data_IF_856794191830
#
_entry.id   IF_856794191830
#
_cell.length_a   1.000
_cell.length_b   1.000
_cell.length_c   1.000
_cell.angle_alpha   90.00
_cell.angle_beta   90.00
_cell.angle_gamma   90.00
#
_symmetry.space_group_name_H-M   'P 1'
#
loop_
_entity.id
_entity.type
_entity.pdbx_description
1 polymer ?
#
# COMPACT_ATOMS: atom_id res chain seq x y z
N UNK A 1 8.91 18.43 31.82
CA UNK A 1 9.15 17.99 30.69
C UNK A 1 10.40 18.01 29.83
N UNK A 2 10.15 19.52 29.58
CA UNK A 2 11.40 20.01 28.26
C UNK A 2 12.28 20.62 29.34
N UNK A 3 11.92 21.29 30.81
CA UNK A 3 13.45 21.72 31.72
C UNK A 3 14.37 20.04 31.42
N UNK A 4 13.92 19.29 31.46
CA UNK A 4 14.36 18.29 31.53
C UNK A 4 15.42 17.30 30.64
N UNK A 5 14.75 17.71 29.38
CA UNK A 5 15.52 17.69 28.14
C UNK A 5 16.12 19.05 28.00
N UNK A 6 16.66 19.76 28.51
CA UNK A 6 17.69 20.69 28.51
C UNK A 6 18.71 20.38 29.32
N UNK A 7 18.57 19.65 30.64
CA UNK A 7 19.35 19.45 31.62
C UNK A 7 19.21 17.99 31.89
N UNK A 8 19.25 16.71 32.08
CA UNK A 8 18.96 15.96 32.05
C UNK A 8 19.52 15.27 33.61
N UNK A 9 20.79 16.16 34.00
CA UNK A 9 21.51 15.87 34.90
C UNK A 9 21.12 16.46 36.13
N UNK A 10 20.32 17.26 36.27
CA UNK A 10 19.62 18.06 37.54
C UNK A 10 19.45 17.90 38.37
N UNK A 11 19.66 17.85 40.03
CA UNK A 11 19.79 16.87 40.97
C UNK A 11 17.69 16.83 40.92
N UNK A 12 17.16 18.28 40.87
CA UNK A 12 15.74 17.86 41.03
C UNK A 12 14.54 16.69 39.82
N UNK A 13 15.63 16.65 38.59
CA UNK A 13 14.94 15.51 37.94
C UNK A 13 15.05 13.97 38.53
N UNK A 14 16.32 13.90 39.73
CA UNK A 14 16.80 12.04 39.83
C UNK A 14 15.60 11.35 39.98
N UNK A 15 14.43 11.30 40.89
CA UNK A 15 12.94 10.84 41.24
C UNK A 15 12.59 10.30 39.47
N UNK A 16 12.51 11.78 38.50
CA UNK A 16 12.08 11.40 37.21
C UNK A 16 12.70 10.19 36.26
N UNK A 17 14.66 10.61 36.47
CA UNK A 17 15.38 9.13 35.96
C UNK A 17 15.02 8.40 36.37
N UNK A 18 14.80 8.49 37.57
CA UNK A 18 14.89 6.34 38.70
C UNK A 18 13.58 5.79 37.92
N UNK A 19 12.15 6.75 37.66
CA UNK A 19 11.44 6.31 37.00
C UNK A 19 11.60 6.21 35.41
N UNK A 20 12.10 6.70 34.62
CA UNK A 20 12.11 6.61 33.13
C UNK A 20 13.26 5.32 32.84
N UNK A 21 14.02 4.75 34.20
CA UNK A 21 14.84 3.63 34.32
C UNK A 21 13.83 2.25 34.61
N UNK A 22 13.04 2.53 35.75
CA UNK A 22 11.85 1.59 35.95
C UNK A 22 10.83 1.32 34.49
N UNK A 23 10.69 2.47 34.00
CA UNK A 23 9.62 2.46 32.84
C UNK A 23 9.77 2.17 31.50
N UNK A 24 9.28 1.28 30.93
CA UNK A 24 9.64 1.44 29.62
C UNK A 24 8.54 2.67 28.69
N UNK A 25 7.21 2.16 28.81
CA UNK A 25 6.54 3.56 28.43
C UNK A 25 7.02 4.59 28.13
N UNK A 26 7.26 5.00 29.62
CA UNK A 26 7.52 6.71 29.62
C UNK A 26 9.09 6.90 28.98
N UNK A 27 9.88 6.03 28.62
CA UNK A 27 10.88 6.07 28.36
C UNK A 27 11.03 6.10 26.74
N UNK A 28 10.20 5.25 26.21
CA UNK A 28 8.90 5.28 24.82
C UNK A 28 8.36 6.83 24.71
N UNK A 29 7.89 7.27 25.45
CA UNK A 29 7.61 8.13 25.32
C UNK A 29 8.30 10.12 25.34
N UNK A 30 9.51 9.60 26.28
CA UNK A 30 10.39 10.61 25.81
C UNK A 30 11.36 10.96 24.95
N UNK A 31 11.26 9.56 24.28
CA UNK A 31 12.19 8.95 23.18
C UNK A 31 11.73 10.13 22.20
N UNK A 32 10.11 10.10 21.85
CA UNK A 32 9.86 10.56 21.00
C UNK A 32 9.17 11.96 20.88
N UNK A 33 9.92 12.82 22.31
CA UNK A 33 9.61 14.14 22.68
C UNK A 33 11.24 14.79 22.31
N UNK A 34 12.04 13.71 22.35
CA UNK A 34 13.22 14.33 21.76
C UNK A 34 13.39 14.36 20.38
N UNK A 35 12.85 13.64 19.68
CA UNK A 35 12.93 13.48 18.43
C UNK A 35 12.10 14.91 17.80
N UNK A 36 10.75 14.99 18.50
CA UNK A 36 10.78 15.77 17.87
C UNK A 36 11.30 17.60 18.02
N UNK A 37 12.04 17.25 19.38
CA UNK A 37 12.77 18.85 19.40
C UNK A 37 13.67 18.68 18.77
N UNK A 38 14.17 17.64 18.29
CA UNK A 38 15.85 18.10 17.80
C UNK A 38 15.25 18.52 16.21
N UNK A 39 14.26 18.02 15.61
CA UNK A 39 13.73 18.17 14.23
C UNK A 39 12.91 19.96 14.41
N UNK A 40 12.41 20.04 15.45
CA UNK A 40 12.18 21.84 15.99
C UNK A 40 13.55 22.55 15.98
N UNK A 41 14.33 21.97 16.65
CA UNK A 41 15.58 23.17 16.80
C UNK A 41 16.44 23.00 15.49
N UNK A 42 16.46 21.90 14.39
CA UNK A 42 17.30 22.19 13.17
C UNK A 42 15.95 23.41 12.22
N UNK A 43 15.00 23.25 12.43
CA UNK A 43 14.02 24.20 11.80
C UNK A 43 14.27 25.57 12.26
N UNK A 44 14.84 25.56 13.65
CA UNK A 44 15.10 27.08 14.11
C UNK A 44 16.66 27.65 13.63
N UNK A 45 17.29 26.78 13.24
CA UNK A 45 19.00 27.02 13.04
C UNK A 45 18.84 28.60 11.70
N UNK A 46 19.61 29.28 11.49
CA UNK A 46 19.86 30.53 11.22
C UNK A 46 19.80 30.08 9.57
N UNK A 47 20.01 28.99 9.01
CA UNK A 47 20.42 28.27 7.65
C UNK A 47 19.26 28.64 6.70
N UNK A 48 17.73 28.18 7.45
CA UNK A 48 16.56 27.93 7.24
C UNK A 48 16.03 29.27 6.56
N UNK A 49 16.67 30.56 6.92
CA UNK A 49 15.86 32.00 6.30
C UNK A 49 16.84 32.00 4.93
N UNK A 50 18.05 31.78 4.45
CA UNK A 50 18.60 31.82 3.14
C UNK A 50 18.52 31.29 2.36
N UNK A 51 17.68 29.77 2.27
CA UNK A 51 16.99 29.01 1.32
C UNK A 51 16.35 29.32 0.78
N UNK A 52 15.16 30.57 1.29
CA UNK A 52 13.79 30.91 0.38
C UNK A 52 14.18 31.54 -0.88
N UNK A 53 15.14 32.53 -1.69
CA UNK A 53 15.28 32.98 -2.49
C UNK A 53 15.93 32.41 -3.86
N UNK A 54 16.65 30.76 -3.53
CA UNK A 54 17.30 30.68 -5.26
C UNK A 54 16.20 29.05 -5.48
N UNK A 55 16.01 29.53 -6.80
CA UNK A 55 15.67 28.52 -7.73
C UNK A 55 14.95 26.78 -7.67
N UNK A 56 14.23 26.75 -8.78
CA UNK A 56 13.12 25.99 -8.91
C UNK A 56 13.03 24.55 -8.42
N UNK A 57 13.83 24.07 -7.76
CA UNK A 57 13.73 22.68 -7.22
C UNK A 57 13.63 22.50 -6.14
N UNK A 58 12.50 23.00 -5.27
CA UNK A 58 11.97 23.06 -3.86
C UNK A 58 12.22 21.54 -3.10
N UNK A 59 13.29 20.90 -2.83
CA UNK A 59 13.72 19.60 -2.21
C UNK A 59 12.47 19.00 -1.80
N UNK A 60 12.48 17.73 -2.29
CA UNK A 60 10.92 16.71 -1.83
C UNK A 60 10.92 16.39 -0.31
N UNK A 61 11.50 16.88 0.15
CA UNK A 61 11.50 17.00 1.55
C UNK A 61 10.99 18.20 2.14
N UNK A 62 10.80 19.11 1.90
CA UNK A 62 10.65 20.52 1.67
C UNK A 62 9.04 20.41 1.49
N UNK A 63 8.79 19.96 0.10
CA UNK A 63 7.34 20.06 -0.19
C UNK A 63 6.44 18.93 0.53
N UNK A 64 6.97 17.94 0.83
CA UNK A 64 6.35 16.57 2.11
C UNK A 64 6.13 17.65 3.43
N UNK A 65 6.90 18.52 4.40
CA UNK A 65 6.92 19.02 5.62
C UNK A 65 5.48 19.78 4.89
N UNK A 66 5.41 20.90 4.01
CA UNK A 66 4.43 22.11 3.39
C UNK A 66 3.09 21.20 3.44
N UNK A 67 2.99 19.89 2.94
CA UNK A 67 1.80 19.39 2.41
C UNK A 67 1.42 18.75 3.80
N UNK A 68 2.39 17.78 4.15
CA UNK A 68 1.46 17.60 5.64
C UNK A 68 0.80 18.82 6.62
N UNK A 69 1.64 19.94 6.92
CA UNK A 69 0.64 21.15 7.52
C UNK A 69 -0.34 21.94 6.52
N UNK A 70 -0.67 21.29 6.00
CA UNK A 70 -1.45 22.27 4.42
C UNK A 70 -2.94 21.07 4.83
N UNK A 71 -2.29 19.89 4.57
CA UNK A 71 -3.60 19.11 5.02
C UNK A 71 -4.14 19.01 6.16
N UNK A 72 -3.53 19.30 7.52
CA UNK A 72 -3.11 19.52 8.96
C UNK A 72 -3.93 20.63 9.17
N UNK A 73 -4.37 21.51 8.59
CA UNK A 73 -5.10 23.31 8.66
C UNK A 73 -4.03 23.63 9.50
N UNK A 74 -2.36 23.30 9.70
CA UNK A 74 -2.00 24.05 10.26
C UNK A 74 -1.04 25.61 9.73
N UNK A 75 -1.67 25.90 8.56
CA UNK A 75 -0.96 26.87 7.53
C UNK A 75 -1.96 28.17 7.77
N UNK A 76 -1.50 29.28 8.40
CA UNK A 76 -1.67 30.54 7.95
C UNK A 76 -2.32 30.98 6.77
N UNK A 77 -3.33 31.59 6.60
CA UNK A 77 -4.05 32.07 5.23
C UNK A 77 -3.93 32.17 4.33
N UNK A 78 -3.11 33.23 4.20
CA UNK A 78 -2.03 33.05 3.27
C UNK A 78 -1.09 32.16 2.69
N UNK A 79 -0.47 31.98 3.22
CA UNK A 79 0.56 30.35 3.09
C UNK A 79 -0.10 29.20 2.53
N UNK A 80 -1.79 28.71 3.18
CA UNK A 80 -2.51 28.30 2.47
C UNK A 80 -3.42 28.54 1.18
N UNK A 81 -3.32 29.49 0.63
CA UNK A 81 -4.23 29.60 -0.24
C UNK A 81 -2.65 29.91 -1.60
N UNK A 82 -1.44 30.06 -1.11
CA UNK A 82 -0.24 29.80 -2.21
C UNK A 82 -0.32 28.21 -2.33
N UNK A 83 0.05 27.27 -1.38
CA UNK A 83 0.04 25.69 -1.68
C UNK A 83 -1.00 25.40 -2.00
N UNK A 84 -1.88 25.85 -1.56
CA UNK A 84 -3.82 25.45 -2.83
C UNK A 84 -3.29 25.63 -4.20
N UNK A 85 -2.87 26.97 -4.61
CA UNK A 85 -2.22 27.28 -5.76
C UNK A 85 -1.01 26.51 -6.65
N UNK A 86 -0.07 25.84 -6.04
CA UNK A 86 0.86 25.13 -5.68
C UNK A 86 0.37 23.80 -6.12
N UNK A 87 -0.48 23.16 -5.40
CA UNK A 87 -0.97 21.93 -5.87
C UNK A 87 -2.12 21.54 -7.40
N UNK A 88 -2.63 22.64 -7.44
CA UNK A 88 -3.46 22.71 -8.18
C UNK A 88 -2.62 22.80 -9.22
N UNK A 89 -1.31 23.18 -9.60
CA UNK A 89 -0.50 23.29 -10.63
C UNK A 89 0.37 22.12 -10.69
N UNK A 90 -0.04 21.13 -9.61
CA UNK A 90 1.25 19.92 -9.40
C UNK A 90 0.47 18.67 -9.05
N UNK A 91 -0.16 18.26 -10.15
CA UNK A 91 -0.55 16.46 -10.26
C UNK A 91 0.37 15.28 -9.12
N UNK A 92 1.26 15.58 -8.90
CA UNK A 92 1.83 14.72 -8.07
C UNK A 92 2.03 15.17 -6.68
N UNK A 93 1.88 16.53 -6.34
CA UNK A 93 2.19 16.94 -4.89
C UNK A 93 0.93 17.05 -4.51
N UNK A 94 -0.13 16.95 -5.45
CA UNK A 94 -1.57 16.73 -5.20
C UNK A 94 -1.80 15.32 -4.49
N UNK A 95 -1.48 14.23 -5.31
CA UNK A 95 -1.42 12.75 -4.88
C UNK A 95 -0.86 12.33 -3.81
N UNK A 96 0.31 13.01 -3.19
CA UNK A 96 0.89 13.30 -1.98
C UNK A 96 0.25 12.99 -0.96
N UNK A 97 -0.52 14.55 -1.17
CA UNK A 97 -1.48 15.36 -0.13
C UNK A 97 -2.91 14.17 -0.19
N UNK A 98 -3.02 13.68 -1.01
CA UNK A 98 -4.23 12.81 -0.71
C UNK A 98 -3.74 11.40 -0.17
N UNK A 99 -2.19 10.77 -0.49
CA UNK A 99 -1.98 9.61 0.18
C UNK A 99 -1.83 10.20 1.98
N UNK A 100 -1.40 11.08 2.02
CA UNK A 100 -0.94 11.70 3.49
C UNK A 100 -2.35 11.74 4.05
N UNK A 101 -3.26 12.48 3.54
CA UNK A 101 -4.67 12.60 4.39
C UNK A 101 -5.30 11.33 4.61
N UNK A 102 -5.17 9.76 3.45
CA UNK A 102 -5.63 9.10 3.87
C UNK A 102 -4.95 8.46 4.88
N UNK A 103 -3.52 8.31 5.01
CA UNK A 103 -3.37 7.90 5.89
C UNK A 103 -3.06 8.39 7.44
N UNK A 104 -3.23 9.36 7.54
CA UNK A 104 -3.23 10.27 8.99
C UNK A 104 -4.55 9.87 9.34
N UNK A 105 -5.88 9.97 8.81
CA UNK A 105 -7.11 9.40 9.04
C UNK A 105 -6.94 7.99 9.19
N UNK A 106 -6.16 6.96 8.50
CA UNK A 106 -6.23 5.41 9.26
C UNK A 106 -5.29 5.76 10.49
N UNK A 107 -4.73 6.21 10.97
CA UNK A 107 -3.39 6.59 12.14
C UNK A 107 -4.33 7.04 13.39
N UNK A 108 -5.18 8.00 13.10
CA UNK A 108 -6.23 8.59 13.97
C UNK A 108 -7.31 7.52 14.79
N UNK A 109 -7.56 6.66 13.75
CA UNK A 109 -8.65 5.65 13.81
C UNK A 109 -7.96 4.72 14.44
N UNK A 110 -6.65 4.65 14.68
CA UNK A 110 -5.80 3.00 15.16
C UNK A 110 -5.44 3.50 16.77
N UNK A 111 -5.45 4.65 17.06
CA UNK A 111 -5.27 5.15 18.14
C UNK A 111 -6.83 4.68 19.12
N UNK A 112 -6.83 4.05 20.15
CA UNK A 112 -7.77 3.62 21.15
C UNK A 112 -7.63 5.03 22.00
N UNK A 113 -9.44 5.53 21.24
CA UNK A 113 -9.60 6.30 22.84
C UNK A 113 -9.18 5.83 23.99
N UNK A 114 -8.53 6.38 24.43
CA UNK A 114 -8.18 6.11 26.07
C UNK A 114 -9.26 7.09 26.68
N UNK A 115 -10.19 6.92 26.53
CA UNK A 115 -11.41 7.67 27.49
C UNK A 115 -11.45 7.04 28.75
N UNK A 116 -10.14 7.76 29.59
CA UNK A 116 -10.01 7.79 31.23
C UNK A 116 -11.36 8.41 31.49
N UNK A 117 -12.44 8.11 31.67
CA UNK A 117 -13.69 8.70 32.39
C UNK A 117 -13.44 7.23 33.62
N UNK A 118 -13.05 7.55 34.53
CA UNK A 118 -12.89 6.78 36.00
C UNK A 118 -14.12 7.28 36.12
N UNK A 119 -15.07 6.43 36.30
CA UNK A 119 -16.80 6.85 37.27
C UNK A 119 -15.95 7.26 38.51
N UNK A 120 -16.00 8.42 39.01
CA UNK A 120 -16.94 9.51 40.15
C UNK A 120 -18.17 9.32 40.41
N UNK A 121 -18.18 8.18 41.09
CA UNK A 121 -19.88 8.51 41.73
C UNK A 121 -20.14 9.71 42.67
N UNK A 122 -20.79 10.55 42.04
CA UNK A 122 -21.47 12.07 42.19
C UNK A 122 -22.90 11.65 41.93
N UNK A 123 -23.87 11.05 43.03
CA UNK A 123 -24.87 11.34 43.23
C UNK A 123 -24.98 12.60 43.26
N UNK A 124 -25.72 13.41 42.49
CA UNK A 124 -26.61 14.75 42.26
C UNK A 124 -26.68 15.52 41.34
N UNK A 125 -28.03 15.37 40.80
CA UNK A 125 -29.15 16.03 40.54
C UNK A 125 -28.88 16.53 39.22
N UNK A 126 -30.02 16.05 38.01
CA UNK A 126 -30.72 17.07 37.17
C UNK A 126 -29.96 17.42 36.10
N UNK A 127 -30.74 17.25 35.18
CA UNK A 127 -31.58 18.04 33.74
C UNK A 127 -30.82 17.30 32.55
N UNK A 128 -31.61 17.17 31.54
CA UNK A 128 -31.13 16.26 30.69
C UNK A 128 -31.01 17.33 28.85
N UNK A 129 -29.99 17.33 27.93
CA UNK A 129 -30.49 17.66 27.19
C UNK A 129 -30.19 16.56 25.90
N UNK A 130 -31.22 15.79 25.31
CA UNK A 130 -31.14 15.16 24.22
C UNK A 130 -30.73 15.87 22.59
N UNK A 131 -29.37 15.53 22.68
CA UNK A 131 -28.79 15.94 21.09
C UNK A 131 -29.07 14.51 20.44
N UNK A 132 -30.10 15.04 19.80
CA UNK A 132 -30.09 14.07 18.32
C UNK A 132 -29.31 14.70 17.19
N UNK A 133 -28.39 13.92 17.10
CA UNK A 133 -27.11 13.84 15.61
C UNK A 133 -28.25 13.47 14.66
N UNK A 134 -28.53 14.46 13.71
CA UNK A 134 -29.38 13.90 12.61
C UNK A 134 -27.96 13.20 11.21
N UNK A 135 -28.61 11.88 11.16
CA UNK A 135 -27.58 11.45 10.29
C UNK A 135 -28.14 11.78 8.91
N UNK A 136 -27.14 12.56 7.78
CA UNK A 136 -27.05 13.04 6.82
C UNK A 136 -26.77 11.88 5.89
N UNK A 137 -28.02 10.89 5.79
CA UNK A 137 -28.07 9.98 4.71
C UNK A 137 -27.48 10.74 3.16
N UNK A 138 -26.73 10.51 2.56
CA UNK A 138 -25.78 11.02 1.65
C UNK A 138 -26.77 10.33 0.00
N UNK A 139 -26.92 10.63 -1.01
CA UNK A 139 -27.88 10.31 -2.15
C UNK A 139 -27.19 10.26 -2.65
N UNK A 140 -25.70 9.37 -2.65
CA UNK A 140 -25.00 8.99 -3.99
C UNK A 140 -25.45 7.62 -4.73
N UNK A 141 -26.37 7.11 -4.12
CA UNK A 141 -26.72 5.85 -4.83
C UNK A 141 -27.70 5.73 -6.28
N UNK A 142 -28.51 6.70 -6.49
CA UNK A 142 -29.37 7.16 -7.21
C UNK A 142 -28.93 7.29 -8.89
N UNK A 143 -27.27 7.53 -9.38
CA UNK A 143 -26.68 7.52 -10.36
C UNK A 143 -26.62 6.32 -10.98
N UNK A 144 -25.76 5.29 -10.68
CA UNK A 144 -25.80 4.01 -11.17
C UNK A 144 -26.54 2.87 -12.05
N UNK A 145 -28.26 3.35 -11.59
CA UNK A 145 -29.41 2.62 -11.95
C UNK A 145 -29.78 2.72 -13.48
N UNK A 146 -29.32 3.91 -14.17
CA UNK A 146 -29.56 4.31 -15.63
C UNK A 146 -28.18 3.29 -16.79
N UNK A 147 -27.52 3.25 -16.24
CA UNK A 147 -26.38 2.19 -17.01
C UNK A 147 -26.28 0.94 -17.68
N UNK A 148 -27.55 0.21 -17.04
CA UNK A 148 -28.01 -1.14 -17.44
C UNK A 148 -29.13 -1.47 -18.29
N UNK A 149 -29.58 -0.72 -18.96
CA UNK A 149 -30.78 -0.64 -19.87
C UNK A 149 -30.94 -0.61 -21.33
N UNK A 150 -29.27 -1.23 -21.45
CA UNK A 150 -29.05 -1.39 -23.08
C UNK A 150 -29.66 -3.10 -23.28
N UNK A 151 -30.63 -3.31 -23.35
CA UNK A 151 -31.39 -3.98 -24.42
C UNK A 151 -30.93 -4.55 -25.78
N UNK A 152 -30.25 -5.44 -26.15
CA UNK A 152 -29.54 -5.68 -27.49
C UNK A 152 -30.95 -6.54 -27.83
N UNK A 153 -32.10 -5.92 -28.67
CA UNK A 153 -32.84 -6.59 -29.76
C UNK A 153 -31.86 -7.34 -31.06
N UNK A 154 -32.19 -8.43 -31.00
CA UNK A 154 -31.60 -8.97 -32.42
C UNK A 154 -32.08 -10.28 -32.34
N UNK A 155 -32.95 -10.07 -33.94
CA UNK A 155 -33.69 -10.88 -34.19
C UNK A 155 -33.07 -12.17 -34.98
N UNK A 156 -33.24 -13.07 -34.53
CA UNK A 156 -32.83 -14.46 -35.76
C UNK A 156 -34.22 -15.14 -36.10
N UNK A 157 -34.58 -15.24 -36.98
CA UNK A 157 -35.49 -16.18 -37.06
C UNK A 157 -34.68 -17.55 -38.21
N UNK A 158 -34.56 -18.51 -37.19
CA UNK A 158 -33.85 -19.82 -37.23
C UNK A 158 -35.23 -21.11 -36.99
N UNK A 159 -34.98 -22.04 -38.19
CA UNK A 159 -36.49 -22.57 -38.98
C UNK A 159 -36.28 -23.71 -37.57
N UNK A 160 -37.62 -23.80 -37.26
CA UNK A 160 -38.70 -24.70 -35.93
C UNK A 160 -37.76 -26.11 -35.68
N UNK A 161 -37.34 -26.51 -36.74
CA UNK A 161 -37.18 -28.02 -36.80
C UNK A 161 -35.95 -28.41 -36.55
N UNK A 162 -34.88 -27.93 -36.94
CA UNK A 162 -33.65 -27.71 -36.14
C UNK A 162 -33.09 -27.48 -34.71
N UNK A 163 -34.36 -26.80 -34.15
CA UNK A 163 -33.61 -26.40 -33.12
C UNK A 163 -34.38 -27.67 -31.54
N UNK A 164 -34.96 -28.58 -31.58
CA UNK A 164 -35.32 -29.96 -30.61
C UNK A 164 -34.00 -30.77 -30.78
N UNK A 165 -33.38 -30.94 -31.47
CA UNK A 165 -32.07 -31.99 -31.45
C UNK A 165 -30.79 -30.89 -31.10
N UNK A 166 -30.67 -29.79 -31.43
CA UNK A 166 -29.76 -28.72 -30.53
C UNK A 166 -30.03 -28.39 -29.48
N UNK A 167 -31.45 -28.21 -28.80
CA UNK A 167 -31.39 -28.09 -26.99
C UNK A 167 -31.06 -29.47 -26.40
N UNK A 168 -31.28 -30.33 -27.13
CA UNK A 168 -31.27 -31.85 -26.00
C UNK A 168 -30.04 -31.81 -26.25
N UNK A 169 -28.85 -31.65 -27.39
CA UNK A 169 -27.62 -32.52 -27.07
C UNK A 169 -26.87 -30.94 -26.12
N UNK A 170 -27.60 -29.98 -25.90
CA UNK A 170 -26.81 -28.91 -25.32
C UNK A 170 -26.78 -29.49 -23.56
N UNK A 171 -28.17 -29.85 -23.04
CA UNK A 171 -28.91 -30.39 -22.18
C UNK A 171 -27.84 -31.52 -20.92
N UNK A 172 -27.04 -32.16 -21.86
CA UNK A 172 -26.32 -33.13 -21.45
C UNK A 172 -24.54 -33.22 -21.68
N UNK A 173 -23.92 -32.43 -22.37
CA UNK A 173 -22.84 -31.55 -22.33
C UNK A 173 -22.06 -30.92 -20.75
N UNK A 174 -21.47 -32.03 -19.99
CA UNK A 174 -21.12 -31.42 -18.98
C UNK A 174 -20.42 -30.20 -19.00
N UNK A 175 -21.10 -29.24 -18.63
CA UNK A 175 -20.33 -27.40 -18.38
C UNK A 175 -18.95 -27.74 -17.56
N UNK A 176 -17.99 -28.11 -18.23
CA UNK A 176 -17.08 -28.05 -17.73
C UNK A 176 -16.51 -26.64 -17.84
N UNK A 177 -16.39 -26.38 -16.20
CA UNK A 177 -16.05 -24.91 -15.96
C UNK A 177 -14.85 -24.71 -15.91
N UNK A 178 -14.45 -23.70 -16.97
CA UNK A 178 -13.50 -23.38 -17.60
C UNK A 178 -12.71 -22.68 -16.51
N UNK A 179 -11.55 -23.01 -16.00
CA UNK A 179 -11.01 -22.01 -15.38
C UNK A 179 -10.13 -20.96 -15.76
N UNK A 180 -10.78 -19.20 -15.38
CA UNK A 180 -9.93 -18.37 -16.16
C UNK A 180 -8.91 -17.70 -15.04
N UNK A 181 -7.54 -17.17 -15.76
CA UNK A 181 -6.66 -16.11 -14.97
C UNK A 181 -6.76 -15.18 -15.50
N UNK A 182 -7.16 -14.26 -14.14
CA UNK A 182 -6.78 -13.17 -14.22
C UNK A 182 -5.62 -12.91 -14.08
N UNK A 183 -4.84 -11.99 -15.10
CA UNK A 183 -3.19 -11.92 -14.29
C UNK A 183 -3.24 -9.84 -14.21
N UNK A 184 -2.61 -9.48 -13.07
CA UNK A 184 -2.19 -8.07 -12.98
C UNK A 184 -0.91 -7.86 -12.25
N UNK A 185 -0.25 -6.83 -12.89
CA UNK A 185 0.94 -6.18 -12.66
C UNK A 185 0.99 -4.79 -12.67
N UNK A 186 1.39 -4.32 -11.24
CA UNK A 186 1.11 -2.84 -11.16
C UNK A 186 2.86 -2.34 -11.49
N UNK A 187 3.00 -1.75 -12.76
CA UNK A 187 3.97 -1.02 -13.67
C UNK A 187 5.04 -2.14 -13.52
N UNK A 188 4.74 -3.19 -15.07
CA UNK A 188 5.72 -4.60 -15.13
C UNK A 188 7.16 -4.25 -15.19
N UNK A 189 7.95 -4.15 -14.46
CA UNK A 189 9.49 -3.88 -14.30
C UNK A 189 10.17 -4.50 -13.64
N UNK A 190 11.74 -5.07 -13.57
CA UNK A 190 12.64 -5.29 -12.97
C UNK A 190 13.42 -4.54 -13.07
N UNK A 191 14.05 -4.63 -10.87
CA UNK A 191 14.84 -4.29 -10.59
C UNK A 191 15.82 -4.99 -10.12
N UNK A 192 17.55 -4.31 -10.68
CA UNK A 192 18.56 -4.25 -10.48
C UNK A 192 19.07 -3.77 -9.24
N UNK A 193 19.46 -4.70 -8.44
CA UNK A 193 20.57 -4.07 -7.56
C UNK A 193 22.14 -5.08 -7.24
N UNK A 194 23.35 -4.29 -7.09
CA UNK A 194 24.30 -4.91 -6.78
C UNK A 194 24.98 -5.26 -5.50
N UNK A 195 25.30 -6.32 -5.41
CA UNK A 195 25.92 -7.02 -3.61
C UNK A 195 26.66 -5.89 -3.60
N UNK A 196 27.88 -5.59 -4.06
CA UNK A 196 29.34 -5.76 -3.66
C UNK A 196 28.91 -4.21 -3.34
N UNK A 197 28.47 -2.94 -3.09
CA UNK A 197 28.77 -1.94 -2.80
C UNK A 197 29.07 -1.02 -1.36
N UNK A 198 29.38 -0.57 -0.45
CA UNK A 198 29.41 -0.30 0.34
C UNK A 198 28.15 0.57 0.80
N UNK A 199 27.64 0.15 2.06
CA UNK A 199 26.25 0.99 2.32
C UNK A 199 26.75 2.24 2.83
N UNK A 200 26.40 2.89 1.50
CA UNK A 200 26.76 4.61 1.38
C UNK A 200 26.81 5.02 2.79
N UNK A 201 27.41 6.16 3.65
CA UNK A 201 26.56 6.94 4.51
C UNK A 201 25.74 7.77 4.61
N UNK A 202 24.60 7.21 4.57
CA UNK A 202 23.63 8.01 4.99
C UNK A 202 22.16 8.32 3.83
N UNK A 203 21.25 7.70 3.63
CA UNK A 203 20.29 7.88 2.70
C UNK A 203 20.17 7.28 1.68
N UNK A 204 21.30 7.12 0.27
CA UNK A 204 21.41 6.89 -0.78
C UNK A 204 21.39 5.23 -1.17
N UNK A 205 20.85 4.12 -0.32
CA UNK A 205 20.81 2.97 -0.71
C UNK A 205 19.90 3.03 -2.01
N UNK A 206 19.17 3.59 -2.17
CA UNK A 206 17.91 4.14 -3.45
C UNK A 206 18.95 4.25 -4.64
N UNK A 207 19.79 5.43 -4.62
CA UNK A 207 20.40 5.62 -5.67
C UNK A 207 20.49 4.86 -7.11
N UNK A 208 21.28 3.39 -6.71
CA UNK A 208 21.25 2.29 -7.08
C UNK A 208 20.59 1.43 -7.29
N UNK A 209 19.37 1.41 -8.00
CA UNK A 209 18.53 0.77 -8.10
C UNK A 209 18.07 0.81 -9.92
N UNK A 210 18.61 0.25 -10.96
CA UNK A 210 18.39 0.30 -12.01
C UNK A 210 16.72 -0.58 -12.60
N UNK A 211 16.21 0.29 -13.15
CA UNK A 211 14.60 -0.29 -13.33
C UNK A 211 14.77 -0.38 -14.79
N UNK A 212 14.35 -1.53 -14.99
CA UNK A 212 13.86 -1.25 -16.71
C UNK A 212 12.66 -2.10 -16.69
N UNK A 213 12.15 -2.12 -17.80
CA UNK A 213 10.90 -2.15 -18.89
C UNK A 213 10.79 -3.80 -18.75
N UNK A 214 9.63 -5.01 -17.89
CA UNK A 214 10.01 -6.05 -17.75
C UNK A 214 8.11 -6.68 -18.52
N UNK A 215 8.45 -7.90 -19.55
CA UNK A 215 7.61 -8.17 -20.05
C UNK A 215 6.49 -8.90 -19.05
N UNK A 216 5.31 -9.25 -18.92
CA UNK A 216 4.57 -10.05 -18.52
C UNK A 216 4.59 -11.38 -18.18
N UNK A 217 4.93 -12.03 -17.05
CA UNK A 217 5.05 -13.01 -16.36
C UNK A 217 3.81 -14.25 -17.53
N UNK A 218 3.78 -14.91 -17.80
CA UNK A 218 2.50 -15.86 -18.41
C UNK A 218 2.27 -17.21 -17.16
N UNK A 219 1.07 -17.07 -17.36
CA UNK A 219 0.34 -18.07 -15.61
C UNK A 219 -0.18 -18.91 -16.63
N UNK A 220 -0.46 -20.00 -16.30
CA UNK A 220 -0.70 -21.16 -16.90
C UNK A 220 -1.16 -22.25 -15.86
N UNK A 221 -2.58 -22.93 -16.36
CA UNK A 221 -2.98 -23.63 -15.00
C UNK A 221 -2.56 -25.09 -16.28
N UNK A 222 -2.02 -25.77 -15.93
CA UNK A 222 -1.60 -26.99 -16.17
C UNK A 222 -2.25 -28.50 -16.07
N UNK A 223 -2.94 -28.59 -14.38
CA UNK A 223 -3.55 -29.74 -14.29
C UNK A 223 -4.85 -28.86 -13.45
N UNK A 224 -5.51 -29.14 -12.29
CA UNK A 224 -6.22 -28.92 -11.83
C UNK A 224 -5.59 -28.31 -10.05
N UNK A 225 -4.56 -28.59 -10.30
CA UNK A 225 -3.37 -28.02 -8.79
C UNK A 225 -2.10 -27.71 -9.49
N UNK A 226 -1.77 -27.97 -10.48
CA UNK A 226 -0.44 -27.52 -10.83
C UNK A 226 -0.61 -26.07 -11.59
N UNK A 227 0.42 -25.00 -11.41
CA UNK A 227 0.51 -23.83 -11.85
C UNK A 227 1.81 -23.71 -12.54
N UNK A 228 1.77 -23.15 -13.60
CA UNK A 228 2.94 -22.94 -14.14
C UNK A 228 3.51 -21.32 -14.66
N UNK A 229 4.25 -20.88 -14.58
CA UNK A 229 4.89 -19.27 -14.49
C UNK A 229 5.99 -19.57 -15.42
N UNK A 230 6.03 -18.25 -16.40
CA UNK A 230 7.03 -18.34 -17.80
C UNK A 230 7.19 -17.01 -17.90
N UNK A 231 8.46 -16.94 -17.82
CA UNK A 231 8.63 -15.17 -18.53
C UNK A 231 10.02 -15.25 -19.50
N UNK A 232 10.23 -14.19 -19.62
CA UNK A 232 11.27 -13.57 -20.72
C UNK A 232 12.80 -13.95 -19.84
N UNK A 233 13.63 -14.78 -20.76
CA UNK A 233 15.09 -14.49 -19.86
C UNK A 233 15.96 -13.37 -19.83
N UNK A 234 16.05 -13.08 -18.58
CA UNK A 234 16.80 -12.26 -18.23
C UNK A 234 18.02 -11.91 -18.16
N UNK A 235 18.76 -11.32 -19.43
CA UNK A 235 20.34 -11.11 -19.76
C UNK A 235 21.06 -11.63 -18.50
N UNK A 236 22.46 -12.77 -19.10
CA UNK A 236 23.38 -13.00 -17.43
C UNK A 236 22.39 -13.49 -16.26
N UNK A 237 21.17 -13.59 -16.44
CA UNK A 237 20.66 -14.78 -15.30
C UNK A 237 21.39 -16.31 -15.08
N UNK A 238 21.61 -16.38 -14.41
CA UNK A 238 22.69 -17.77 -13.73
C UNK A 238 21.04 -18.50 -13.01
N UNK A 239 20.41 -17.95 -12.64
CA UNK A 239 19.48 -18.29 -11.61
C UNK A 239 18.44 -17.52 -11.16
N UNK A 240 17.12 -18.32 -11.25
CA UNK A 240 15.60 -17.41 -10.83
C UNK A 240 15.28 -18.81 -10.08
N UNK A 241 14.78 -17.87 -8.95
CA UNK A 241 14.08 -18.37 -7.60
C UNK A 241 12.78 -17.51 -7.49
N UNK A 242 11.92 -18.59 -7.68
CA UNK A 242 10.31 -17.72 -8.04
C UNK A 242 9.55 -18.26 -6.49
N UNK A 243 9.10 -17.09 -5.71
CA UNK A 243 8.28 -17.61 -4.75
C UNK A 243 6.54 -17.41 -5.12
N UNK A 244 5.78 -18.54 -4.85
CA UNK A 244 4.27 -18.25 -4.73
C UNK A 244 3.22 -18.22 -4.10
N UNK A 245 2.44 -17.23 -3.28
CA UNK A 245 2.15 -16.70 -2.50
C UNK A 245 0.62 -16.97 -2.62
N UNK A 246 -0.62 -16.81 -1.32
CA UNK A 246 -1.71 -16.95 -1.86
C UNK A 246 -2.28 -15.78 -0.58
N UNK A 247 -2.99 -14.81 -0.57
CA UNK A 247 -3.94 -13.86 0.17
C UNK A 247 -4.81 -14.45 0.83
N UNK A 248 -5.11 -15.03 1.85
CA UNK A 248 -6.00 -15.58 2.55
C UNK A 248 -6.43 -14.43 4.26
N UNK A 249 -7.31 -14.15 4.41
CA UNK A 249 -7.91 -13.60 5.94
C UNK A 249 -6.91 -12.56 6.37
N UNK A 250 -6.41 -11.47 5.28
CA UNK A 250 -5.61 -10.49 5.05
C UNK A 250 -4.27 -10.95 5.63
N UNK A 251 -3.57 -12.20 5.34
CA UNK A 251 -2.38 -13.05 5.24
C UNK A 251 -1.80 -13.26 4.04
N UNK A 252 -0.44 -13.44 3.78
CA UNK A 252 0.10 -14.06 2.88
C UNK A 252 0.61 -15.21 3.08
N UNK A 253 0.14 -16.58 2.79
CA UNK A 253 0.53 -17.83 3.02
C UNK A 253 1.22 -18.12 1.70
N UNK A 254 2.48 -18.62 2.19
CA UNK A 254 3.49 -19.56 0.91
C UNK A 254 2.74 -20.47 0.37
N UNK A 255 2.85 -20.93 -1.05
CA UNK A 255 2.43 -21.36 -1.45
C UNK A 255 3.65 -22.53 -2.08
N UNK A 256 4.78 -22.14 -1.85
CA UNK A 256 5.84 -22.83 -2.69
C UNK A 256 7.14 -22.26 -3.19
N UNK A 257 8.04 -22.61 -3.33
CA UNK A 257 9.49 -21.58 -3.59
C UNK A 257 10.22 -22.94 -4.62
N UNK A 258 10.28 -21.83 -5.82
CA UNK A 258 11.55 -22.64 -6.68
C UNK A 258 12.68 -22.03 -7.25
N UNK A 259 13.45 -23.04 -7.33
CA UNK A 259 14.90 -22.50 -7.77
C UNK A 259 15.05 -23.69 -9.31
N UNK A 260 15.07 -22.56 -10.64
CA UNK A 260 15.02 -23.01 -11.50
C UNK A 260 16.29 -22.60 -12.66
N UNK A 261 17.25 -22.35 -13.29
CA UNK A 261 17.60 -22.11 -14.19
C UNK A 261 17.42 -21.32 -15.60
N UNK A 262 15.91 -22.39 -15.89
CA UNK A 262 15.46 -22.29 -16.96
C UNK A 262 14.05 -21.09 -16.91
N UNK A 263 13.46 -20.17 -17.77
CA UNK A 263 12.51 -18.88 -17.51
C UNK A 263 11.02 -19.45 -17.55
N UNK A 264 11.03 -20.57 -17.00
CA UNK A 264 9.90 -21.37 -16.25
C UNK A 264 9.99 -22.02 -15.16
N UNK A 265 8.85 -21.99 -14.74
CA UNK A 265 8.76 -22.85 -12.98
C UNK A 265 7.38 -23.94 -12.96
N UNK A 266 7.45 -24.48 -12.27
CA UNK A 266 5.54 -25.37 -12.12
C UNK A 266 5.94 -25.69 -10.47
N UNK A 267 4.23 -25.24 -9.93
CA UNK A 267 4.31 -25.42 -8.63
C UNK A 267 3.22 -26.96 -8.73
N UNK A 268 2.72 -27.65 -8.09
CA UNK A 268 2.44 -28.71 -8.02
C UNK A 268 1.49 -29.02 -6.92
N UNK A 269 0.68 -29.66 -6.64
CA UNK A 269 0.22 -30.01 -5.29
C UNK A 269 -0.73 -29.41 -4.73
N UNK A 270 -0.96 -28.30 -5.29
CA UNK A 270 -1.18 -27.21 -5.21
C UNK A 270 -2.93 -27.30 -4.48
N UNK A 271 -3.20 -26.62 -3.08
CA UNK A 271 -4.60 -26.65 -3.20
C UNK A 271 -4.79 -25.22 -3.19
N UNK A 272 -5.94 -24.92 -4.83
CA UNK A 272 -5.78 -23.76 -5.53
C UNK A 272 -7.65 -23.43 -4.79
N UNK A 273 -7.65 -22.21 -4.34
CA UNK A 273 -8.84 -21.54 -3.92
C UNK A 273 -9.17 -20.62 -4.64
N UNK A 274 -10.43 -20.91 -5.83
CA UNK A 274 -10.95 -19.96 -6.36
C UNK A 274 -11.32 -18.62 -5.69
N UNK A 275 -11.17 -17.61 -6.43
CA UNK A 275 -11.85 -16.02 -6.04
C UNK A 275 -10.39 -15.41 -4.86
N UNK A 276 -9.38 -16.05 -4.87
CA UNK A 276 -8.23 -15.59 -4.18
C UNK A 276 -7.13 -14.97 -4.82
N UNK A 277 -7.00 -13.82 -4.06
CA UNK A 277 -5.47 -13.01 -4.60
C UNK A 277 -4.22 -13.82 -4.65
N UNK A 278 -3.30 -14.12 -5.76
CA UNK A 278 -2.31 -14.67 -5.52
C UNK A 278 -1.18 -13.93 -6.21
N UNK A 279 0.14 -14.03 -5.37
CA UNK A 279 1.39 -13.18 -5.76
C UNK A 279 2.55 -14.10 -5.88
N UNK A 280 3.06 -13.58 -7.21
CA UNK A 280 4.73 -14.39 -7.07
C UNK A 280 5.56 -13.01 -7.15
N UNK A 281 7.10 -13.92 -7.03
CA UNK A 281 8.19 -12.80 -6.42
C UNK A 281 8.71 -13.72 -7.52
N UNK A 282 9.26 -13.17 -8.32
CA UNK A 282 10.75 -13.67 -9.33
C UNK A 282 11.85 -13.04 -8.96
N UNK A 283 12.98 -13.67 -8.17
CA UNK A 283 14.25 -12.91 -7.69
C UNK A 283 15.12 -13.77 -8.97
N UNK A 284 16.32 -13.33 -8.85
CA UNK A 284 18.00 -13.86 -9.14
C UNK A 284 18.81 -13.39 -8.72
N UNK A 285 19.90 -13.72 -9.23
CA UNK A 285 21.29 -13.37 -9.89
C UNK A 285 21.83 -13.35 -11.25
N UNK A 286 22.65 -12.20 -11.49
CA UNK A 286 23.41 -12.51 -12.78
C UNK A 286 24.93 -12.75 -12.78
N UNK A 287 25.44 -12.67 -14.19
CA UNK A 287 26.66 -13.79 -13.82
C UNK A 287 27.98 -12.15 -13.52
N UNK A 288 27.22 -11.15 -14.16
CA UNK A 288 28.07 -9.63 -13.02
C UNK A 288 27.75 -9.59 -11.79
N UNK A 289 26.94 -10.52 -10.90
CA UNK A 289 26.73 -10.51 -9.51
C UNK A 289 25.63 -9.00 -9.22
N UNK A 290 25.01 -9.23 -10.06
CA UNK A 290 23.55 -8.21 -9.39
C UNK A 290 22.52 -9.30 -9.17
N UNK A 291 21.85 -8.88 -8.25
CA UNK A 291 20.40 -9.25 -8.01
C UNK A 291 19.44 -8.94 -8.66
N UNK A 292 18.40 -9.38 -9.35
CA UNK A 292 17.11 -8.65 -9.91
C UNK A 292 15.52 -9.12 -9.32
N UNK A 293 15.08 -8.43 -9.23
CA UNK A 293 13.29 -8.51 -8.78
C UNK A 293 12.41 -8.05 -9.18
N UNK A 294 11.52 -8.72 -9.18
CA UNK A 294 10.20 -8.57 -9.90
C UNK A 294 8.83 -9.35 -9.33
N UNK A 295 7.88 -8.66 -9.21
CA UNK A 295 6.16 -9.13 -8.66
C UNK A 295 5.26 -8.95 -10.03
N UNK A 296 4.15 -9.79 -8.85
CA UNK A 296 3.18 -9.46 -9.57
C UNK A 296 2.43 -10.52 -9.00
N UNK A 297 0.87 -10.45 -9.61
CA UNK A 297 -0.34 -11.51 -9.21
C UNK A 297 -0.86 -11.64 -10.44
N UNK A 298 -2.02 -12.82 -9.28
CA UNK A 298 -3.27 -13.05 -10.31
C UNK A 298 -4.28 -13.59 -9.34
N UNK A 299 -5.61 -13.89 -10.38
CA UNK A 299 -6.44 -14.30 -9.58
C UNK A 299 -6.88 -15.71 -10.51
N UNK A 300 -7.64 -16.86 -10.10
CA UNK A 300 -8.10 -17.67 -10.59
C UNK A 300 -9.66 -17.83 -10.37
N UNK A 301 -10.52 -17.62 -11.23
CA UNK A 301 -11.91 -17.28 -11.15
C UNK A 301 -13.02 -18.58 -11.96
N UNK A 302 -13.54 -18.93 -11.53
CA UNK A 302 -14.28 -19.72 -12.48
C UNK A 302 -15.46 -19.20 -13.61
N UNK A 303 -15.49 -19.65 -14.97
CA UNK A 303 -15.98 -18.33 -16.27
C UNK A 303 -17.71 -19.64 -16.00
N UNK A 304 -18.27 -18.90 -15.28
CA UNK A 304 -19.85 -19.21 -15.37
C UNK A 304 -20.72 -18.25 -16.72
#
# INVERSE_FOLDING_TARGET
MLSYLANPDATEFREFSLHLAGCGECRSQLGTLSTLREGLDDLNSESYQQIIERDTELDEALQQQLIERYVDDQLPGEEKQQIASLLQKNPQGLKAALHYASHSSSMQRALPEFSNTTPVDQAGLSQGQKRQSRLHKSTLLNRLKYWFSLQTRIWISVPVTAAAAAVLAIIFMPASGTLTIAMYQDNPVIQFEQKNELPGIGFFSTARKVVKPFERVTIELVEKDTIALSWLAVEGAESYTVSLQKFALGQKIKLGENTTITPRVEFKDLNIDLDHRYEWILTGKTTDAKTFYTSGGFVIARND
#
